data_IF_684065298499
#
_entry.id   IF_684065298499
#
_cell.length_a   1.000
_cell.length_b   1.000
_cell.length_c   1.000
_cell.angle_alpha   90.00
_cell.angle_beta   90.00
_cell.angle_gamma   90.00
#
_symmetry.space_group_name_H-M   'P 1'
#
loop_
_entity.id
_entity.type
_entity.pdbx_description
1 polymer ?
#
# COMPACT_ATOMS: atom_id res chain seq x y z
N UNK A 1 -32.93 35.22 -15.06
CA UNK A 1 -31.42 36.52 -15.20
C UNK A 1 -30.48 35.05 -13.99
N UNK A 2 -29.63 34.50 -14.09
CA UNK A 2 -28.40 33.82 -13.41
C UNK A 2 -28.11 34.54 -12.37
N UNK A 3 -28.38 34.54 -11.16
CA UNK A 3 -27.33 35.11 -10.00
C UNK A 3 -25.88 34.40 -10.50
N UNK A 4 -24.97 35.76 -11.31
CA UNK A 4 -23.53 35.00 -10.87
C UNK A 4 -22.98 34.29 -9.37
N UNK A 5 -22.76 33.33 -9.42
CA UNK A 5 -22.31 32.34 -8.68
C UNK A 5 -20.79 33.24 -7.92
N UNK A 6 -20.89 34.04 -6.92
CA UNK A 6 -19.70 34.41 -6.65
C UNK A 6 -19.01 33.36 -6.00
N UNK A 7 -17.86 32.94 -7.23
CA UNK A 7 -17.04 31.95 -6.10
C UNK A 7 -15.85 32.86 -5.05
N UNK A 8 -15.65 32.40 -3.98
CA UNK A 8 -14.68 32.81 -2.60
C UNK A 8 -13.25 32.93 -2.99
N UNK A 9 -13.03 32.41 -4.63
CA UNK A 9 -11.79 32.62 -4.95
C UNK A 9 -12.06 33.03 -6.47
N UNK A 10 -11.49 34.28 -6.88
CA UNK A 10 -11.43 34.14 -8.36
C UNK A 10 -9.87 34.71 -8.76
N UNK A 11 -9.45 33.98 -7.89
CA UNK A 11 -7.66 34.51 -8.22
C UNK A 11 -7.17 32.71 -8.04
N UNK A 12 -5.57 32.40 -8.37
CA UNK A 12 -4.93 31.17 -7.80
C UNK A 12 -3.75 31.72 -6.55
N UNK A 13 -4.12 33.24 -6.45
CA UNK A 13 -3.49 33.79 -5.57
C UNK A 13 -4.14 33.92 -4.08
N UNK A 14 -5.30 33.71 -4.17
CA UNK A 14 -5.83 33.52 -2.82
C UNK A 14 -6.41 31.99 -2.45
N UNK A 15 -6.08 31.35 -2.99
CA UNK A 15 -6.46 29.48 -2.98
C UNK A 15 -4.82 28.91 -2.11
N UNK A 16 -3.49 29.75 -2.79
CA UNK A 16 -2.39 29.83 -2.07
C UNK A 16 -2.26 30.14 -0.78
N UNK A 17 -3.25 31.39 -0.68
CA UNK A 17 -2.93 32.25 0.54
C UNK A 17 -3.74 31.24 1.60
N UNK A 18 -5.13 30.51 1.75
CA UNK A 18 -5.63 29.88 2.16
C UNK A 18 -4.56 28.16 2.46
N UNK A 19 -3.97 27.92 1.29
CA UNK A 19 -3.31 26.64 2.05
C UNK A 19 -2.10 27.40 3.21
N UNK A 20 -1.44 28.46 2.87
CA UNK A 20 -0.55 28.79 3.65
C UNK A 20 -1.21 29.17 5.29
N UNK A 21 -2.44 29.38 5.24
CA UNK A 21 -3.10 29.44 6.22
C UNK A 21 -3.30 27.87 7.29
N UNK A 22 -4.17 27.30 6.18
CA UNK A 22 -4.01 25.84 6.63
C UNK A 22 -2.77 25.31 7.22
N UNK A 23 -1.73 25.75 6.41
CA UNK A 23 -0.41 24.97 6.73
C UNK A 23 0.29 25.86 7.96
N UNK A 24 -0.17 27.18 8.43
CA UNK A 24 0.11 27.77 10.18
C UNK A 24 -0.91 27.27 11.04
N UNK A 25 -1.58 26.55 10.48
CA UNK A 25 -2.58 25.42 11.49
C UNK A 25 -3.86 26.26 12.34
N UNK A 26 -4.44 27.28 11.17
CA UNK A 26 -5.68 28.08 11.01
C UNK A 26 -6.61 26.86 11.33
N UNK A 27 -7.59 27.02 12.25
CA UNK A 27 -9.03 26.10 12.06
C UNK A 27 -9.75 26.07 10.64
N UNK A 28 -10.60 25.19 10.56
CA UNK A 28 -11.19 25.19 9.70
C UNK A 28 -12.52 25.78 10.25
N UNK A 29 -13.25 26.20 11.28
CA UNK A 29 -14.35 26.92 11.54
C UNK A 29 -13.75 28.19 11.77
N UNK A 30 -12.49 28.85 11.61
CA UNK A 30 -12.17 30.20 11.45
C UNK A 30 -11.58 30.30 10.10
N UNK A 31 -11.47 29.33 9.30
CA UNK A 31 -11.16 29.85 7.94
C UNK A 31 -12.79 30.10 7.34
N UNK A 32 -13.94 29.31 7.59
CA UNK A 32 -15.36 29.44 7.19
C UNK A 32 -15.23 30.92 7.84
N UNK A 33 -15.61 31.11 8.98
CA UNK A 33 -15.37 32.66 9.25
C UNK A 33 -15.35 33.87 8.66
N UNK A 34 -13.88 33.46 8.38
CA UNK A 34 -12.94 34.81 7.43
C UNK A 34 -13.40 34.43 5.86
N UNK A 35 -13.81 33.37 5.59
CA UNK A 35 -14.22 33.23 4.17
C UNK A 35 -15.48 33.66 3.77
N UNK A 36 -16.79 33.47 4.66
CA UNK A 36 -17.82 33.99 4.48
C UNK A 36 -18.06 35.81 5.16
N UNK A 37 -17.66 36.35 5.43
CA UNK A 37 -17.37 37.04 5.88
C UNK A 37 -17.55 38.59 5.34
N UNK A 38 -18.43 38.36 3.90
CA UNK A 38 -18.85 39.30 2.92
C UNK A 38 -20.12 38.61 2.33
N UNK A 39 -21.22 38.07 3.35
CA UNK A 39 -22.47 37.63 2.99
C UNK A 39 -22.95 37.04 2.09
N UNK A 40 -22.14 36.80 0.83
CA UNK A 40 -22.97 36.81 -0.40
C UNK A 40 -22.25 35.01 -1.09
N UNK A 41 -21.78 34.48 -0.27
CA UNK A 41 -21.24 33.41 -0.76
C UNK A 41 -21.35 32.18 -0.03
N UNK A 42 -22.13 31.07 -1.08
CA UNK A 42 -22.94 30.32 -0.37
C UNK A 42 -22.03 29.29 0.51
N UNK A 43 -22.23 28.77 1.31
CA UNK A 43 -21.43 27.72 2.55
C UNK A 43 -20.96 25.93 1.84
N UNK A 44 -21.41 25.81 0.91
CA UNK A 44 -21.23 24.33 0.19
C UNK A 44 -19.83 24.95 -0.92
N UNK A 45 -19.83 26.16 -1.52
CA UNK A 45 -18.68 27.05 -2.23
C UNK A 45 -17.54 27.17 -1.90
N UNK A 46 -17.46 27.63 -0.22
CA UNK A 46 -16.49 27.81 0.83
C UNK A 46 -15.90 25.79 1.07
N UNK A 47 -16.53 25.52 1.23
CA UNK A 47 -16.51 23.93 1.90
C UNK A 47 -15.57 23.66 0.96
N UNK A 48 -16.24 23.28 -0.73
CA UNK A 48 -15.78 22.67 -1.91
C UNK A 48 -14.14 23.10 -1.84
N UNK A 49 -13.91 24.77 -1.60
CA UNK A 49 -12.81 24.81 -1.77
C UNK A 49 -11.60 24.56 -0.66
N UNK A 50 -12.40 24.61 0.56
CA UNK A 50 -11.02 24.08 1.54
C UNK A 50 -10.86 22.70 1.43
N UNK A 51 -11.43 22.50 1.19
CA UNK A 51 -11.94 20.65 0.30
C UNK A 51 -10.26 20.83 -0.72
N UNK A 52 -10.96 21.66 -1.82
CA UNK A 52 -9.76 21.63 -2.85
C UNK A 52 -8.17 22.04 -2.48
N UNK A 53 -8.02 23.11 -1.33
CA UNK A 53 -6.73 23.52 -0.38
C UNK A 53 -6.51 22.35 -0.05
N UNK A 54 -7.16 21.45 0.79
CA UNK A 54 -6.46 20.62 1.55
C UNK A 54 -6.49 19.61 0.71
N UNK A 55 -7.01 19.38 -0.57
CA UNK A 55 -6.52 18.01 -1.63
C UNK A 55 -5.46 18.68 -2.33
N UNK A 56 -4.98 19.83 -2.74
CA UNK A 56 -3.47 20.29 -2.91
C UNK A 56 -2.62 20.09 -2.37
N UNK A 57 -2.59 20.80 -1.02
CA UNK A 57 -1.61 20.50 0.20
C UNK A 57 -1.39 19.22 0.30
N UNK A 58 -1.98 18.02 0.72
CA UNK A 58 -1.55 16.70 1.07
C UNK A 58 -2.05 15.90 -0.12
N UNK A 59 -2.25 16.14 -1.05
CA UNK A 59 -2.48 14.85 -2.23
C UNK A 59 -3.52 13.64 -1.65
N UNK A 60 -4.24 14.13 -0.64
CA UNK A 60 -5.19 12.88 -0.39
C UNK A 60 -6.90 13.57 -1.11
N UNK A 61 -7.89 12.31 -1.25
CA UNK A 61 -8.71 12.72 -1.43
C UNK A 61 -9.43 13.14 0.14
N UNK A 62 -9.58 14.65 -0.19
CA UNK A 62 -10.38 15.36 1.04
C UNK A 62 -11.93 15.64 0.60
N UNK A 63 -13.15 14.81 1.41
CA UNK A 63 -14.38 15.95 1.07
C UNK A 63 -14.93 15.16 -0.16
N UNK A 64 -16.36 15.54 0.33
CA UNK A 64 -17.32 14.49 -1.47
C UNK A 64 -17.85 15.47 -2.23
N UNK A 65 -17.11 15.31 -3.45
CA UNK A 65 -17.81 16.26 -4.85
C UNK A 65 -18.38 15.63 -5.34
N UNK A 66 -19.79 15.73 -5.63
CA UNK A 66 -20.82 15.60 -6.22
C UNK A 66 -20.89 14.55 -7.49
N UNK A 67 -19.74 15.81 -8.09
CA UNK A 67 -18.95 14.84 -9.44
C UNK A 67 -17.85 14.08 -9.38
N UNK A 68 -17.24 13.73 -8.84
CA UNK A 68 -16.12 13.58 -8.27
C UNK A 68 -16.15 11.41 -8.26
N UNK A 69 -16.16 10.98 -9.12
CA UNK A 69 -15.88 9.78 -8.88
C UNK A 69 -14.49 8.57 -8.93
N UNK A 70 -14.44 8.82 -7.07
CA UNK A 70 -14.01 8.00 -6.61
C UNK A 70 -14.84 6.55 -6.87
N UNK A 71 -13.88 5.86 -7.71
CA UNK A 71 -14.53 4.13 -7.81
C UNK A 71 -14.44 3.34 -6.19
N UNK A 72 -13.86 4.02 -4.84
CA UNK A 72 -14.25 3.13 -4.27
C UNK A 72 -15.46 3.73 -3.16
N UNK A 73 -16.18 2.94 -2.96
CA UNK A 73 -17.48 3.34 -2.13
C UNK A 73 -16.91 4.26 -0.63
N UNK A 74 -15.52 4.11 -0.23
CA UNK A 74 -15.07 4.23 1.28
C UNK A 74 -15.07 5.69 1.35
N UNK A 75 -15.82 6.28 1.84
CA UNK A 75 -15.71 7.51 3.01
C UNK A 75 -14.12 8.67 2.55
N UNK A 76 -14.64 9.53 1.52
CA UNK A 76 -13.52 10.72 1.44
C UNK A 76 -13.46 11.62 2.58
N UNK A 77 -12.24 11.17 3.26
CA UNK A 77 -12.40 12.03 4.46
C UNK A 77 -12.71 13.25 4.63
N UNK A 78 -13.67 13.56 5.30
CA UNK A 78 -14.09 15.20 5.66
C UNK A 78 -13.38 16.01 6.56
N UNK A 79 -12.80 17.17 6.05
CA UNK A 79 -12.39 17.93 7.37
C UNK A 79 -13.88 19.09 8.09
N UNK A 80 -14.32 18.74 9.19
CA UNK A 80 -15.14 19.21 9.83
C UNK A 80 -15.06 20.34 10.92
N UNK A 81 -13.50 19.92 11.45
CA UNK A 81 -13.41 20.93 12.48
C UNK A 81 -11.86 21.08 12.92
N UNK A 82 -11.57 22.00 13.17
CA UNK A 82 -10.13 21.84 14.10
C UNK A 82 -8.99 22.34 12.67
N UNK A 83 -7.84 22.82 13.61
CA UNK A 83 -6.63 22.48 12.28
C UNK A 83 -6.45 20.92 11.64
N UNK A 84 -5.45 21.22 10.53
CA UNK A 84 -4.92 19.81 9.47
C UNK A 84 -4.46 18.66 9.97
N UNK A 85 -4.13 19.07 11.51
CA UNK A 85 -3.32 17.75 12.70
C UNK A 85 -4.47 16.96 12.67
N UNK A 86 -5.87 17.47 13.40
CA UNK A 86 -6.66 16.79 14.02
C UNK A 86 -7.41 16.28 12.80
N UNK A 87 -7.56 16.83 11.56
CA UNK A 87 -8.31 15.95 10.20
C UNK A 87 -7.14 14.97 9.64
N UNK A 88 -5.99 14.88 10.05
CA UNK A 88 -4.90 13.41 9.89
C UNK A 88 -5.06 12.76 10.44
N UNK A 89 -4.99 13.03 12.40
CA UNK A 89 -5.39 11.90 12.98
C UNK A 89 -6.92 11.37 12.40
N UNK A 90 -7.93 11.36 11.99
CA UNK A 90 -9.20 10.86 11.69
C UNK A 90 -9.29 9.70 10.75
N UNK A 91 -7.39 10.06 10.06
CA UNK A 91 -7.44 9.25 8.83
C UNK A 91 -6.42 7.79 9.03
N UNK A 92 -7.34 6.93 9.40
CA UNK A 92 -6.40 5.38 9.91
C UNK A 92 -4.98 5.36 9.28
N UNK A 93 -4.73 5.69 8.02
CA UNK A 93 -3.22 5.90 7.53
C UNK A 93 -2.46 6.12 8.97
N UNK A 94 -2.40 7.57 9.23
CA UNK A 94 -1.70 8.21 10.15
C UNK A 94 -2.02 7.91 11.97
N UNK A 95 -2.82 6.54 11.97
CA UNK A 95 -2.47 6.16 13.36
C UNK A 95 -1.43 5.27 14.31
N UNK A 96 -0.34 5.05 12.91
CA UNK A 96 0.80 4.74 13.34
C UNK A 96 0.65 2.72 13.99
N UNK A 97 -0.85 2.39 14.07
CA UNK A 97 -1.54 1.61 14.70
C UNK A 97 -0.88 -0.07 13.91
N UNK A 98 -0.07 -0.88 13.98
CA UNK A 98 -0.31 -1.86 13.20
C UNK A 98 -1.31 -3.05 13.46
N UNK A 99 -2.02 -3.50 12.75
CA UNK A 99 -2.93 -4.35 12.68
C UNK A 99 -2.24 -6.18 12.33
N UNK A 100 -1.27 -5.73 11.07
CA UNK A 100 -1.09 -7.24 10.86
C UNK A 100 0.48 -7.13 11.62
N UNK A 101 0.19 -8.75 12.38
CA UNK A 101 1.40 -9.81 12.97
C UNK A 101 2.61 -10.13 11.96
N UNK A 102 3.40 -9.18 11.90
CA UNK A 102 4.65 -9.86 11.22
C UNK A 102 5.82 -9.64 12.20
N UNK A 103 6.83 -9.97 12.26
CA UNK A 103 7.92 -10.27 12.76
C UNK A 103 8.49 -8.76 12.66
N UNK A 104 9.52 -8.12 13.42
CA UNK A 104 9.97 -6.81 13.27
C UNK A 104 11.42 -6.92 12.29
N UNK A 105 12.48 -8.38 11.97
CA UNK A 105 13.17 -8.89 12.03
C UNK A 105 12.90 -8.91 9.94
N UNK A 106 11.75 -8.79 9.82
CA UNK A 106 11.41 -8.97 7.94
C UNK A 106 11.96 -8.20 7.55
N UNK A 107 12.82 -8.37 6.69
CA UNK A 107 13.82 -7.81 5.89
C UNK A 107 13.08 -8.04 3.96
N UNK A 108 12.94 -7.03 3.14
CA UNK A 108 12.74 -6.95 1.95
C UNK A 108 13.99 -7.26 1.12
N UNK A 109 13.70 -8.50 0.12
CA UNK A 109 14.61 -8.87 -0.97
C UNK A 109 14.70 -7.77 -2.33
N UNK A 110 15.97 -7.78 -2.68
CA UNK A 110 16.10 -6.69 -3.63
C UNK A 110 15.24 -7.33 -4.98
N UNK A 111 15.06 -8.22 -4.93
CA UNK A 111 13.79 -8.91 -6.26
C UNK A 111 12.11 -8.03 -5.63
N UNK A 112 12.04 -7.51 -4.69
CA UNK A 112 10.50 -6.82 -4.06
C UNK A 112 10.73 -5.82 -4.49
N UNK A 113 10.25 -5.17 -6.00
CA UNK A 113 10.49 -4.18 -6.69
C UNK A 113 9.31 -4.08 -7.60
N UNK A 114 9.08 -2.64 -8.12
CA UNK A 114 7.49 -2.38 -9.15
C UNK A 114 7.16 -3.44 -10.09
N UNK A 115 8.12 -3.63 -10.95
CA UNK A 115 8.54 -4.02 -12.07
C UNK A 115 8.45 -6.01 -11.83
N UNK A 116 8.98 -6.14 -10.98
CA UNK A 116 8.83 -7.70 -10.48
C UNK A 116 7.32 -8.25 -9.63
N UNK A 117 6.70 -7.25 -8.96
CA UNK A 117 5.19 -7.47 -8.82
C UNK A 117 4.63 -8.03 -10.28
N UNK A 118 4.77 -6.92 -11.28
CA UNK A 118 3.71 -7.44 -12.25
C UNK A 118 4.16 -8.68 -12.76
N UNK A 119 5.86 -9.02 -12.84
CA UNK A 119 6.36 -9.94 -13.65
C UNK A 119 6.56 -11.24 -12.88
N UNK A 120 6.48 -10.99 -11.19
CA UNK A 120 6.60 -12.37 -10.61
C UNK A 120 5.29 -12.81 -10.08
N UNK A 121 4.90 -11.74 -9.50
CA UNK A 121 3.36 -12.21 -8.70
C UNK A 121 2.18 -11.58 -9.69
N UNK A 122 2.20 -11.20 -11.04
CA UNK A 122 1.32 -10.98 -11.65
C UNK A 122 0.23 -9.86 -11.17
N UNK A 123 0.56 -8.76 -10.63
CA UNK A 123 -0.14 -7.78 -9.89
C UNK A 123 -0.29 -6.60 -10.89
N UNK A 124 -1.21 -6.18 -11.44
CA UNK A 124 -1.52 -4.73 -12.08
C UNK A 124 -1.02 -3.63 -11.19
N UNK A 125 0.71 -2.98 -11.59
CA UNK A 125 0.76 -1.69 -11.26
C UNK A 125 0.00 -0.42 -11.91
N UNK A 126 -0.39 0.30 -10.79
CA UNK A 126 -1.31 1.04 -11.58
C UNK A 126 -0.76 2.46 -10.67
N UNK A 127 -0.43 3.92 -11.15
CA UNK A 127 0.29 4.64 -10.56
C UNK A 127 -1.37 5.55 -9.81
N UNK A 128 -0.77 6.34 -9.16
CA UNK A 128 -1.75 7.44 -8.05
C UNK A 128 -1.35 8.34 -7.59
N UNK A 129 -2.54 9.53 -7.72
CA UNK A 129 -2.08 10.51 -7.39
C UNK A 129 -2.80 10.71 -5.68
N UNK A 130 -3.61 9.95 -4.86
CA UNK A 130 -3.66 9.96 -3.78
C UNK A 130 -2.88 9.00 -3.25
N UNK A 131 -2.22 9.93 -2.33
CA UNK A 131 -1.16 9.49 -0.92
C UNK A 131 -2.02 8.31 -0.20
N UNK A 132 -3.54 8.54 0.44
CA UNK A 132 -4.36 7.66 1.03
C UNK A 132 -4.64 6.41 0.04
N UNK A 133 -4.10 6.07 -0.96
CA UNK A 133 -4.26 5.01 -2.03
C UNK A 133 -2.94 3.80 -1.95
N UNK A 134 -1.93 5.05 -1.47
CA UNK A 134 -0.68 4.20 -1.73
C UNK A 134 -0.30 2.81 -0.82
N UNK A 135 0.33 1.47 -1.83
CA UNK A 135 -0.07 0.21 -1.53
C UNK A 135 -0.89 -0.48 -1.07
N UNK A 136 -2.17 0.61 -1.64
CA UNK A 136 -3.63 -0.88 -1.31
C UNK A 136 -3.17 -1.91 -2.70
N UNK A 137 -3.58 -2.86 -2.09
CA UNK A 137 -3.72 -4.32 -3.10
C UNK A 137 -5.17 -4.25 -2.98
N UNK A 138 -5.69 -3.94 -4.25
CA UNK A 138 -7.08 -4.60 -4.40
C UNK A 138 -7.42 -6.20 -4.72
N UNK A 139 -7.74 -7.00 -3.90
CA UNK A 139 -7.40 -8.31 -3.83
C UNK A 139 -8.48 -9.01 -5.31
N UNK A 140 -9.44 -8.20 -5.24
CA UNK A 140 -10.88 -8.31 -5.96
C UNK A 140 -11.17 -7.94 -6.78
N UNK A 141 -10.21 -7.44 -7.63
CA UNK A 141 -9.91 -6.94 -9.51
C UNK A 141 -9.43 -8.20 -9.78
N UNK A 142 -9.60 -8.89 -11.18
CA UNK A 142 -8.63 -9.23 -11.98
C UNK A 142 -8.26 -8.45 -12.70
N UNK A 143 -6.95 -8.31 -12.93
CA UNK A 143 -5.94 -8.84 -12.56
C UNK A 143 -5.61 -7.83 -11.15
N UNK A 144 -5.49 -8.78 -10.26
CA UNK A 144 -5.14 -7.61 -8.52
C UNK A 144 -4.67 -6.63 -8.86
N UNK A 145 -4.60 -5.73 -8.18
CA UNK A 145 -4.15 -4.41 -8.93
C UNK A 145 -3.62 -3.33 -7.35
N UNK A 146 -2.16 -3.03 -7.63
CA UNK A 146 -1.21 -2.45 -6.22
C UNK A 146 -1.33 -0.84 -6.90
N UNK A 147 -1.73 0.12 -6.06
CA UNK A 147 -1.59 1.30 -6.27
C UNK A 147 -0.99 1.85 -6.00
N UNK A 148 0.37 2.80 -6.43
CA UNK A 148 1.59 3.23 -6.02
C UNK A 148 1.62 4.53 -6.11
N UNK A 149 1.71 5.59 -5.33
CA UNK A 149 1.70 7.35 -5.06
C UNK A 149 3.26 7.47 -6.08
N UNK A 150 3.23 8.20 -6.56
CA UNK A 150 4.39 8.49 -7.53
C UNK A 150 5.18 9.95 -7.39
N UNK A 151 4.56 10.98 -6.96
CA UNK A 151 5.23 12.35 -6.84
C UNK A 151 5.93 12.45 -6.20
N UNK A 152 7.43 11.65 -5.79
CA UNK A 152 8.44 11.75 -5.19
C UNK A 152 9.10 13.68 -5.05
N UNK A 153 9.06 14.31 -6.30
CA UNK A 153 9.15 15.73 -6.03
C UNK A 153 8.37 16.50 -5.18
N UNK A 154 6.67 16.10 -4.66
CA UNK A 154 5.52 16.57 -4.32
C UNK A 154 6.29 16.03 -2.18
N UNK A 155 6.71 14.72 -2.33
CA UNK A 155 7.58 14.57 -1.18
C UNK A 155 8.82 14.97 -0.43
N UNK A 156 9.58 15.12 -1.29
CA UNK A 156 10.66 16.39 -1.18
C UNK A 156 10.39 17.26 -0.58
N UNK A 157 9.60 18.15 -1.44
CA UNK A 157 9.37 20.11 -1.08
C UNK A 157 8.51 19.90 0.85
N UNK A 158 7.96 18.43 0.95
CA UNK A 158 7.72 18.69 2.26
C UNK A 158 8.41 17.78 3.27
N UNK A 159 10.08 17.73 2.73
CA UNK A 159 10.67 17.69 3.96
C UNK A 159 11.28 18.65 4.60
N UNK A 160 11.02 19.88 4.54
CA UNK A 160 11.33 21.19 5.43
C UNK A 160 10.20 21.14 6.65
N UNK A 161 10.70 22.48 7.38
CA UNK A 161 9.94 22.86 8.29
C UNK A 161 8.22 23.49 8.11
N UNK A 162 7.50 23.17 8.70
CA UNK A 162 6.14 23.10 8.18
C UNK A 162 5.37 21.86 7.39
N UNK A 163 5.72 21.31 7.50
CA UNK A 163 5.06 20.08 6.65
C UNK A 163 3.74 20.28 7.34
N UNK A 164 2.70 19.58 7.05
CA UNK A 164 1.29 19.22 7.73
C UNK A 164 1.56 17.72 8.11
N UNK A 165 2.26 17.04 7.85
CA UNK A 165 2.15 15.40 8.02
C UNK A 165 2.31 15.30 8.83
N UNK A 166 2.45 13.38 9.67
CA UNK A 166 3.07 13.27 11.02
C UNK A 166 4.50 13.03 11.05
N UNK A 167 5.04 13.15 11.55
CA UNK A 167 6.76 12.89 11.36
C UNK A 167 7.19 11.85 11.40
N UNK A 168 7.90 11.57 10.32
CA UNK A 168 8.61 10.80 9.63
C UNK A 168 7.74 9.68 8.29
N UNK A 169 6.27 10.52 8.18
CA UNK A 169 5.71 9.83 7.10
C UNK A 169 6.05 10.04 6.00
N UNK A 170 6.58 11.30 5.52
CA UNK A 170 7.32 11.69 4.19
C UNK A 170 8.64 11.02 3.84
N UNK A 171 9.11 10.70 5.32
CA UNK A 171 10.25 9.93 5.08
C UNK A 171 10.47 8.64 4.53
N UNK A 172 9.14 8.02 5.56
CA UNK A 172 8.77 6.16 5.05
C UNK A 172 7.93 6.71 3.97
N UNK A 173 7.78 7.26 3.17
CA UNK A 173 7.09 7.14 1.72
C UNK A 173 8.24 7.45 1.02
N UNK A 174 8.93 8.11 1.24
CA UNK A 174 10.21 8.10 0.54
C UNK A 174 11.11 6.71 0.34
N UNK A 175 11.07 6.15 1.94
CA UNK A 175 11.65 5.07 1.36
C UNK A 175 11.17 3.92 0.30
N UNK A 176 9.32 3.55 0.90
CA UNK A 176 8.31 2.69 0.03
C UNK A 176 8.77 3.30 -1.42
N UNK A 177 8.62 4.11 -1.85
CA UNK A 177 9.16 4.52 -3.38
C UNK A 177 10.66 4.35 -3.56
N UNK A 178 11.69 4.45 -2.94
CA UNK A 178 13.14 3.68 -2.97
C UNK A 178 12.95 2.30 -2.94
N UNK A 179 12.15 1.75 -1.92
CA UNK A 179 11.95 0.34 -2.35
C UNK A 179 11.59 -0.59 -3.67
N UNK A 180 10.00 0.41 -3.98
CA UNK A 180 9.63 -0.05 -5.50
C UNK A 180 10.26 0.46 -6.56
N UNK A 181 10.98 1.50 -6.32
CA UNK A 181 11.56 2.26 -7.82
C UNK A 181 13.49 2.40 -7.39
N UNK A 182 14.13 1.13 -7.30
CA UNK A 182 15.26 1.36 -6.74
C UNK A 182 16.04 2.27 -7.60
N UNK A 183 16.93 3.21 -7.26
CA UNK A 183 17.93 3.92 -7.66
C UNK A 183 19.18 3.23 -8.30
N UNK A 184 19.22 3.46 -9.84
CA UNK A 184 20.35 2.26 -10.55
C UNK A 184 19.86 1.64 -11.16
N UNK A 185 18.77 0.98 -10.89
CA UNK A 185 17.91 -0.33 -11.10
C UNK A 185 17.38 0.04 -12.61
N UNK A 186 18.75 -0.27 -14.02
CA UNK A 186 17.95 -0.12 -14.84
C UNK A 186 16.62 -0.75 -15.67
N UNK A 187 16.69 -2.06 -15.28
CA UNK A 187 15.14 -3.01 -15.09
C UNK A 187 14.29 -2.11 -14.87
N UNK A 188 14.02 -1.78 -13.74
CA UNK A 188 12.89 -0.86 -13.17
C UNK A 188 12.99 0.27 -13.74
N UNK A 189 13.77 0.92 -14.11
CA UNK A 189 13.84 2.41 -15.05
C UNK A 189 13.13 2.85 -16.16
N UNK A 190 13.93 1.31 -17.10
CA UNK A 190 13.39 0.97 -18.34
C UNK A 190 11.81 0.56 -18.43
N UNK A 191 11.23 -0.31 -17.63
CA UNK A 191 9.75 -0.59 -17.37
C UNK A 191 9.08 0.21 -16.93
N UNK A 192 9.46 1.56 -16.30
CA UNK A 192 8.53 2.68 -15.60
C UNK A 192 8.43 3.57 -16.74
N UNK A 193 9.68 3.66 -17.15
CA UNK A 193 9.10 4.52 -18.60
C UNK A 193 8.78 4.38 -20.12
N UNK A 194 8.67 2.68 -20.44
CA UNK A 194 7.68 2.33 -20.87
C UNK A 194 6.49 2.32 -20.95
N UNK A 195 6.02 1.63 -19.75
CA UNK A 195 4.85 1.66 -19.05
C UNK A 195 3.98 3.05 -19.43
N UNK A 196 4.45 4.26 -18.94
CA UNK A 196 3.98 5.37 -18.37
C UNK A 196 4.44 6.48 -19.75
N UNK A 197 4.89 5.73 -20.77
CA UNK A 197 5.75 7.10 -21.13
C UNK A 197 4.73 8.28 -21.83
N UNK A 198 3.35 8.20 -21.96
CA UNK A 198 1.91 8.66 -22.01
C UNK A 198 1.63 9.73 -20.99
N UNK A 199 2.67 9.20 -19.80
CA UNK A 199 1.75 9.99 -18.67
C UNK A 199 2.87 11.24 -18.21
N UNK A 200 1.68 11.97 -17.56
CA UNK A 200 3.21 13.19 -16.52
C UNK A 200 3.52 12.61 -15.54
N UNK A 201 4.59 11.70 -15.72
CA UNK A 201 5.31 11.12 -14.69
C UNK A 201 6.16 12.11 -13.40
N UNK A 202 6.48 11.75 -12.53
CA UNK A 202 7.36 12.10 -11.76
C UNK A 202 8.80 11.37 -11.80
N UNK A 203 9.40 11.44 -12.74
CA UNK A 203 10.65 10.76 -12.74
C UNK A 203 11.94 10.44 -11.43
N UNK A 204 11.52 11.55 -10.07
CA UNK A 204 12.28 11.87 -9.32
C UNK A 204 12.20 10.50 -8.36
N UNK A 205 10.58 9.55 -8.53
CA UNK A 205 10.68 8.13 -8.13
C UNK A 205 11.66 7.48 -8.13
N UNK A 206 12.89 7.49 -9.60
CA UNK A 206 13.82 6.91 -9.77
C UNK A 206 14.68 7.10 -8.95
N UNK A 207 15.15 7.97 -8.27
CA UNK A 207 16.11 9.10 -7.31
C UNK A 207 15.84 8.89 -5.93
N UNK A 208 14.57 8.53 -5.55
CA UNK A 208 14.10 9.00 -3.84
C UNK A 208 15.45 8.34 -3.04
N UNK A 209 16.46 8.14 -3.60
CA UNK A 209 17.42 7.92 -2.58
C UNK A 209 17.93 6.47 -1.79
N UNK A 210 18.18 6.55 -0.40
CA UNK A 210 18.41 5.43 0.83
C UNK A 210 17.15 4.71 0.60
N UNK A 211 17.40 2.98 0.44
CA UNK A 211 16.69 1.76 0.18
C UNK A 211 16.67 1.79 1.98
N UNK A 212 15.41 1.74 2.21
CA UNK A 212 15.18 0.66 3.85
C UNK A 212 14.23 -0.31 3.33
N UNK A 213 14.76 -1.33 4.18
CA UNK A 213 14.31 -2.77 3.49
C UNK A 213 13.71 -3.81 5.09
N UNK A 214 14.25 -2.82 6.18
CA UNK A 214 13.52 -3.82 7.27
C UNK A 214 12.14 -2.90 7.93
N UNK A 215 11.09 -3.96 7.89
CA UNK A 215 10.09 -3.83 7.97
C UNK A 215 9.23 -3.17 9.13
N UNK A 216 10.42 -3.32 10.75
CA UNK A 216 10.37 -2.46 11.30
C UNK A 216 10.38 -0.73 11.65
N UNK A 217 10.98 -0.36 10.12
CA UNK A 217 11.13 0.85 9.87
C UNK A 217 9.80 1.36 9.54
N UNK A 218 8.91 1.01 9.06
CA UNK A 218 7.93 1.46 8.67
C UNK A 218 6.43 1.02 9.70
N UNK A 219 6.37 2.46 10.18
CA UNK A 219 5.09 2.95 10.96
C UNK A 219 3.98 2.98 10.17
N UNK A 220 3.73 3.74 9.41
CA UNK A 220 2.63 4.08 8.49
C UNK A 220 2.37 3.20 7.82
N UNK A 221 3.42 2.57 6.83
CA UNK A 221 3.10 1.78 5.33
C UNK A 221 3.29 0.08 6.19
N UNK A 222 3.67 -0.29 7.11
CA UNK A 222 3.53 -1.46 7.55
C UNK A 222 2.70 -2.70 7.08
N UNK A 223 1.67 -2.18 7.28
CA UNK A 223 0.03 -3.34 6.71
C UNK A 223 -0.05 -3.42 5.67
N UNK A 224 0.10 -2.22 5.05
CA UNK A 224 0.21 -2.70 3.52
C UNK A 224 0.92 -3.55 2.78
N UNK A 225 2.34 -2.72 3.03
CA UNK A 225 3.66 -3.57 3.13
C UNK A 225 3.61 -5.27 3.12
N UNK A 226 3.11 -5.10 4.18
CA UNK A 226 2.96 -6.76 4.64
C UNK A 226 2.17 -7.92 3.81
N UNK A 227 0.71 -7.04 3.57
CA UNK A 227 -0.10 -7.51 2.91
C UNK A 227 0.69 -7.67 1.13
N UNK A 228 1.30 -6.75 0.32
CA UNK A 228 2.13 -6.63 -0.49
C UNK A 228 3.42 -7.46 -0.71
N UNK A 229 3.71 -8.03 0.17
CA UNK A 229 5.01 -8.97 0.60
C UNK A 229 4.52 -10.08 0.49
N UNK A 230 3.22 -10.46 1.51
CA UNK A 230 2.62 -11.96 1.35
C UNK A 230 2.04 -12.45 0.06
N UNK A 231 1.68 -11.40 -0.76
CA UNK A 231 0.85 -11.58 -1.79
C UNK A 231 2.45 -11.90 -3.27
N UNK A 232 3.53 -11.26 -2.85
CA UNK A 232 4.37 -11.21 -4.13
C UNK A 232 5.44 -12.70 -3.46
N UNK A 233 5.29 -12.94 -2.16
CA UNK A 233 6.32 -14.17 -1.90
C UNK A 233 4.88 -15.78 -2.25
N UNK A 234 3.83 -15.49 -2.00
CA UNK A 234 3.07 -16.22 -2.49
C UNK A 234 3.07 -16.78 -4.14
N UNK A 235 3.09 -15.70 -4.83
CA UNK A 235 3.55 -16.23 -6.15
C UNK A 235 4.72 -16.28 -6.87
N UNK A 236 6.14 -16.42 -5.81
CA UNK A 236 7.22 -16.79 -6.26
C UNK A 236 7.51 -18.10 -6.29
N UNK A 237 7.86 -19.13 -6.83
CA UNK A 237 8.26 -20.68 -7.23
C UNK A 237 9.46 -20.75 -5.73
N UNK A 238 8.75 -21.90 -5.19
CA UNK A 238 8.78 -22.22 -3.52
C UNK A 238 10.46 -22.53 -3.68
N UNK A 239 11.15 -21.79 -2.70
CA UNK A 239 12.10 -21.84 -1.49
C UNK A 239 11.94 -21.06 -0.55
N UNK A 240 11.60 -21.52 0.65
CA UNK A 240 11.90 -20.46 1.80
C UNK A 240 11.17 -19.59 2.36
N UNK A 241 10.06 -19.03 1.33
CA UNK A 241 8.94 -18.01 2.36
C UNK A 241 8.05 -18.75 3.02
N UNK A 242 8.26 -20.15 3.71
CA UNK A 242 7.86 -20.97 5.00
C UNK A 242 8.50 -20.17 6.41
N UNK A 243 9.32 -19.11 6.45
CA UNK A 243 9.84 -18.85 7.32
C UNK A 243 8.95 -16.93 8.09
N UNK A 244 8.58 -16.79 7.40
CA UNK A 244 7.38 -15.67 7.41
C UNK A 244 6.30 -16.13 8.28
N UNK A 245 6.11 -17.39 8.06
CA UNK A 245 4.63 -18.25 8.35
C UNK A 245 4.93 -18.42 10.29
N UNK A 246 6.32 -18.12 10.64
CA UNK A 246 6.56 -18.49 12.05
C UNK A 246 6.12 -17.35 13.08
N UNK A 247 4.86 -17.21 12.63
CA UNK A 247 3.79 -16.22 13.33
C UNK A 247 3.09 -16.59 13.70
N UNK A 248 2.07 -17.59 13.62
CA UNK A 248 0.49 -18.11 13.85
C UNK A 248 0.31 -19.69 13.62
N UNK A 249 0.62 -20.33 14.27
CA UNK A 249 0.15 -21.79 15.06
C UNK A 249 2.05 -22.66 15.35
N UNK A 250 1.58 -22.87 16.64
CA UNK A 250 2.48 -23.90 17.27
C UNK A 250 1.74 -24.74 17.04
N UNK A 251 0.44 -25.77 16.81
CA UNK A 251 -0.42 -26.23 16.59
C UNK A 251 -0.11 -27.68 15.50
N UNK A 252 0.67 -27.22 14.53
CA UNK A 252 0.37 -28.24 13.36
C UNK A 252 1.93 -28.79 13.19
N UNK A 253 2.70 -28.46 13.74
CA UNK A 253 3.97 -29.69 13.31
C UNK A 253 4.36 -30.31 13.27
N UNK A 254 3.41 -31.38 14.15
CA UNK A 254 3.87 -32.70 14.02
C UNK A 254 2.86 -33.37 13.41
N UNK A 255 1.69 -32.68 12.46
CA UNK A 255 0.71 -32.99 11.83
C UNK A 255 1.76 -33.67 10.43
N UNK A 256 2.68 -32.89 10.02
CA UNK A 256 3.26 -33.16 8.75
C UNK A 256 3.84 -34.13 8.82
N UNK A 257 5.23 -34.01 10.02
CA UNK A 257 5.87 -35.38 10.30
C UNK A 257 5.59 -36.74 10.46
N UNK A 258 3.82 -36.41 11.34
CA UNK A 258 2.57 -37.96 11.59
C UNK A 258 2.35 -38.09 10.04
N UNK A 259 2.86 -37.21 8.98
CA UNK A 259 1.78 -38.01 7.20
C UNK A 259 3.01 -38.39 7.16
N UNK A 260 4.19 -37.69 6.70
CA UNK A 260 5.19 -38.32 6.56
C UNK A 260 5.63 -39.32 6.72
N UNK A 261 5.37 -39.95 8.28
CA UNK A 261 5.57 -41.04 8.62
C UNK A 261 4.51 -42.32 8.56
N UNK A 262 3.33 -41.43 8.27
CA UNK A 262 2.57 -42.65 7.98
C UNK A 262 3.19 -43.10 6.57
N UNK A 263 2.85 -42.14 5.49
CA UNK A 263 3.45 -42.54 4.38
C UNK A 263 4.38 -43.43 3.90
N UNK A 264 5.73 -42.98 4.61
CA UNK A 264 6.63 -43.72 4.50
C UNK A 264 5.84 -45.13 5.19
N UNK A 265 5.55 -45.59 6.62
CA UNK A 265 5.11 -46.74 6.76
C UNK A 265 4.59 -47.42 6.08
N UNK A 266 3.40 -47.14 5.64
CA UNK A 266 2.76 -47.61 4.86
C UNK A 266 2.99 -48.23 3.16
N UNK A 267 4.03 -47.25 3.02
CA UNK A 267 4.98 -47.37 1.58
C UNK A 267 5.60 -49.07 2.12
N UNK A 268 5.90 -48.91 3.07
CA UNK A 268 7.11 -49.85 3.22
C UNK A 268 6.23 -51.34 3.72
N UNK A 269 5.08 -50.74 4.57
CA UNK A 269 4.33 -52.13 4.37
C UNK A 269 3.81 -53.05 3.05
N UNK A 270 3.54 -52.08 2.07
CA UNK A 270 3.00 -52.89 1.43
C UNK A 270 4.21 -52.57 0.42
N UNK A 271 5.80 -52.96 0.02
CA UNK A 271 6.41 -52.80 -0.18
C UNK A 271 6.75 -54.88 0.61
N UNK A 272 6.46 -54.85 1.40
CA UNK A 272 6.81 -56.48 2.12
C UNK A 272 5.74 -57.25 2.05
N UNK A 273 4.58 -56.75 2.18
CA UNK A 273 3.38 -57.75 1.11
C UNK A 273 3.74 -58.16 -0.15
N UNK A 274 4.02 -57.13 -1.40
CA UNK A 274 4.47 -57.51 -2.28
C UNK A 274 4.87 -57.97 -2.61
N UNK A 275 6.36 -57.80 -1.55
CA UNK A 275 7.40 -58.95 -1.86
C UNK A 275 7.54 -60.39 -1.26
N UNK A 276 6.84 -60.63 -0.31
CA UNK A 276 6.41 -61.89 0.45
C UNK A 276 5.00 -62.55 -0.42
N UNK A 277 4.16 -61.89 -1.41
CA UNK A 277 3.07 -62.46 -2.09
C UNK A 277 4.20 -63.00 -3.67
N UNK A 278 4.72 -62.01 -3.82
CA UNK A 278 6.08 -62.63 -5.20
C UNK A 278 6.80 -63.92 -4.56
N UNK A 279 7.04 -63.91 -3.40
CA UNK A 279 7.73 -64.94 -2.40
C UNK A 279 7.10 -66.08 -2.85
N UNK A 280 5.60 -66.44 -1.77
CA UNK A 280 5.29 -67.65 -2.00
C UNK A 280 4.47 -67.97 -3.13
N UNK A 281 4.33 -66.88 -4.39
CA UNK A 281 3.95 -67.57 -5.69
C UNK A 281 5.34 -68.06 -6.30
N UNK A 282 6.46 -68.18 -6.57
CA UNK A 282 7.78 -68.65 -6.43
C UNK A 282 8.09 -70.01 -5.80
N UNK A 283 7.84 -69.91 -4.25
CA UNK A 283 7.86 -71.44 -3.67
C UNK A 283 6.54 -72.16 -4.08
N UNK A 284 6.43 -72.78 -5.22
CA UNK A 284 5.37 -73.95 -4.73
C UNK A 284 5.16 -74.90 -3.65
N UNK A 285 4.08 -74.83 -2.69
CA UNK A 285 4.24 -75.94 -1.90
C UNK A 285 4.36 -77.13 -2.36
N UNK A 286 5.87 -77.50 -2.04
CA UNK A 286 6.44 -79.13 -1.97
C UNK A 286 5.49 -79.97 -1.55
N UNK A 287 4.90 -80.53 -2.10
CA UNK A 287 3.58 -81.76 -1.75
C UNK A 287 3.87 -82.53 -0.74
N UNK A 288 3.01 -82.47 -0.13
CA UNK A 288 2.81 -84.17 0.02
C UNK A 288 1.51 -85.01 -0.25
N UNK A 289 1.95 -86.33 -0.51
CA UNK A 289 1.18 -87.23 -1.10
C UNK A 289 -0.17 -87.51 -0.37
#
# INVERSE_FOLDING_TARGET
>A
MSEGATFPFTTTNSLLEIIAEIRRGVSHEELIVRLTRGDTIKPNVVQNALDLALRLLLMIDAGGFANAYSGREQDCATWHNGAVDVFLKQIPLFSGIHNSPCADDVKFNAKFNAANLERIAFLEVKLTTNLNDHLILEKNSAPKTVYIFHHATFLQCHQGVNNPFPNGFVVETLWTLALLFPQGDEQVARWFKNKYRRENLDLRVLKSGSIERRLSKYTYWRDRLVDLKEEFDSSEPQTLSQWLYGGRRDAQWWAVWIAVFFTVLFGLIQSIEGALQVYKAFVPSSAPS
#
